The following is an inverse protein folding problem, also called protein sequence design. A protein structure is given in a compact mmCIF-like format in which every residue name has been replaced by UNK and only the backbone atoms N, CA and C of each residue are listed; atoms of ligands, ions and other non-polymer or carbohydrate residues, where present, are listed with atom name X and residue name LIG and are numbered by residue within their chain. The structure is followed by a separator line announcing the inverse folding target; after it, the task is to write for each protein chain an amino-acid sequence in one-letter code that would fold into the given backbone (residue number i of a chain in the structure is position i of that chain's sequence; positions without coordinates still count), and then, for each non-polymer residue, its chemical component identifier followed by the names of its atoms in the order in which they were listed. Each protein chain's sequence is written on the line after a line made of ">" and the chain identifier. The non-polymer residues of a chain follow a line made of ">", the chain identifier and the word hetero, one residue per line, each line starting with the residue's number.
data_IF_844947813831
#
_entry.id   IF_844947813831
#
_cell.length_a   1.000
_cell.length_b   1.000
_cell.length_c   1.000
_cell.angle_alpha   90.00
_cell.angle_beta   90.00
_cell.angle_gamma   90.00
#
_symmetry.space_group_name_H-M   'P 1'
#
loop_
_entity.id
_entity.type
_entity.pdbx_description
1 polymer ?
#
# COMPACT_ATOMS: atom_id res chain seq x y z
N UNK A 1 24.72 8.50 -23.10
CA UNK A 1 23.24 8.39 -23.27
C UNK A 1 22.27 7.49 -22.97
N UNK A 2 22.74 6.27 -23.60
CA UNK A 2 22.37 4.91 -23.24
C UNK A 2 21.85 4.77 -21.11
N UNK A 3 22.72 4.85 -20.89
CA UNK A 3 22.70 5.07 -19.15
C UNK A 3 21.62 5.84 -18.20
N UNK A 4 22.01 6.91 -18.93
CA UNK A 4 21.10 7.87 -18.50
C UNK A 4 19.56 8.01 -18.49
N UNK A 5 18.99 7.45 -19.69
CA UNK A 5 17.61 6.43 -19.79
C UNK A 5 17.62 5.27 -18.98
N UNK A 6 18.06 4.53 -19.01
CA UNK A 6 18.22 3.39 -17.82
C UNK A 6 17.64 3.62 -16.72
N UNK A 7 18.52 4.91 -15.92
CA UNK A 7 18.45 5.25 -14.79
C UNK A 7 17.56 5.76 -14.29
N UNK A 8 16.78 6.62 -15.22
CA UNK A 8 15.26 7.11 -15.51
C UNK A 8 14.46 6.48 -15.16
N UNK A 9 14.34 5.05 -16.40
CA UNK A 9 13.18 4.43 -16.10
C UNK A 9 13.62 3.80 -15.02
N UNK A 10 14.79 3.39 -13.87
CA UNK A 10 14.17 2.57 -12.94
C UNK A 10 13.73 3.71 -11.74
N UNK A 11 14.18 4.51 -12.02
CA UNK A 11 13.89 5.45 -10.55
C UNK A 11 12.07 5.79 -11.21
N UNK A 12 11.44 5.61 -12.31
CA UNK A 12 10.17 5.71 -12.23
C UNK A 12 9.32 4.66 -11.99
N UNK A 13 10.20 3.37 -11.66
CA UNK A 13 9.14 2.07 -11.40
C UNK A 13 9.84 1.64 -10.10
N UNK A 14 10.43 2.56 -8.99
CA UNK A 14 10.77 2.60 -7.51
C UNK A 14 8.99 3.21 -7.15
N UNK A 15 8.41 3.99 -7.53
CA UNK A 15 7.17 4.03 -6.68
C UNK A 15 6.07 3.32 -7.29
N UNK A 16 6.60 2.32 -8.30
CA UNK A 16 5.14 1.30 -8.94
C UNK A 16 5.43 -0.33 -7.80
N UNK A 17 6.65 -0.45 -7.35
CA UNK A 17 6.87 -1.35 -6.29
C UNK A 17 5.95 -1.56 -4.98
N UNK A 18 5.69 -0.63 -4.80
CA UNK A 18 4.98 -0.36 -3.29
C UNK A 18 3.52 -0.66 -3.34
N UNK A 19 2.78 -1.39 -4.18
CA UNK A 19 1.22 -2.33 -3.93
C UNK A 19 1.48 -3.82 -3.65
N UNK A 20 2.58 -3.47 -2.52
CA UNK A 20 3.02 -4.95 -1.91
C UNK A 20 1.59 -5.39 -1.47
N UNK A 21 1.14 -6.67 -1.42
CA UNK A 21 0.02 -7.25 -1.12
C UNK A 21 0.64 -8.60 -0.33
N UNK A 22 -0.26 -8.91 1.35
CA UNK A 22 0.06 -10.14 1.43
C UNK A 22 -1.68 -10.53 2.37
N UNK A 23 -1.56 -12.13 2.45
CA UNK A 23 -2.63 -12.74 2.73
C UNK A 23 -2.42 -13.96 4.23
N UNK A 24 -3.14 -13.57 5.16
CA UNK A 24 -3.46 -14.44 5.98
C UNK A 24 -4.06 -15.61 6.55
N UNK A 25 -4.33 -16.92 6.50
CA UNK A 25 -5.16 -17.79 6.41
C UNK A 25 -6.32 -17.54 7.51
N UNK A 26 -6.97 -17.44 7.85
CA UNK A 26 -8.53 -17.81 8.92
C UNK A 26 -7.82 -18.93 9.86
N UNK A 27 -7.82 -19.05 11.52
CA UNK A 27 -7.56 -20.27 12.06
C UNK A 27 -8.87 -20.91 12.69
N UNK A 28 -9.27 -22.27 12.31
CA UNK A 28 -10.41 -22.70 12.66
C UNK A 28 -11.42 -22.13 13.67
N UNK A 29 -12.86 -21.88 13.15
CA UNK A 29 -13.07 -21.39 14.58
C UNK A 29 -13.43 -19.74 14.81
N UNK A 30 -12.49 -19.42 14.00
CA UNK A 30 -12.46 -17.46 14.05
C UNK A 30 -13.62 -16.69 13.28
N UNK A 31 -14.05 -16.10 13.80
CA UNK A 31 -15.30 -15.23 13.52
C UNK A 31 -15.22 -13.27 13.76
N UNK A 32 -13.87 -13.33 13.36
CA UNK A 32 -13.20 -12.22 13.39
C UNK A 32 -11.56 -12.25 13.09
N UNK A 33 -11.36 -11.19 12.28
CA UNK A 33 -9.77 -11.04 11.90
C UNK A 33 -9.10 -10.44 12.73
N UNK A 34 -7.87 -11.11 13.46
CA UNK A 34 -7.00 -10.20 14.13
C UNK A 34 -5.70 -9.31 13.33
N UNK A 35 -5.72 -8.26 13.35
CA UNK A 35 -4.79 -7.79 13.37
C UNK A 35 -3.43 -7.43 14.17
N UNK A 36 -2.48 -8.67 13.62
CA UNK A 36 -1.22 -8.81 14.46
C UNK A 36 -0.79 -7.44 15.23
N UNK A 37 -0.37 -6.41 14.32
CA UNK A 37 0.40 -5.16 14.52
C UNK A 37 -0.21 -4.70 15.29
N UNK A 38 -1.25 -4.23 15.56
CA UNK A 38 -2.10 -3.17 16.52
C UNK A 38 -2.91 -4.29 17.46
N UNK A 39 -3.07 -5.63 17.50
CA UNK A 39 -3.86 -6.04 18.35
C UNK A 39 -5.36 -6.12 18.08
N UNK A 40 -5.84 -5.52 17.34
CA UNK A 40 -6.92 -5.63 16.89
C UNK A 40 -7.91 -6.32 15.54
N UNK A 41 -9.22 -6.52 16.71
CA UNK A 41 -10.29 -7.51 15.99
C UNK A 41 -10.98 -6.79 15.27
N UNK A 42 -11.26 -7.21 13.87
CA UNK A 42 -12.02 -6.86 12.96
C UNK A 42 -13.36 -7.70 12.52
N UNK A 43 -14.75 -7.55 12.20
CA UNK A 43 -15.66 -8.85 12.01
C UNK A 43 -15.30 -8.76 10.60
N UNK A 44 -15.72 -10.48 10.15
CA UNK A 44 -15.73 -10.65 9.22
C UNK A 44 -16.60 -9.50 7.99
N UNK A 45 -15.98 -8.97 6.85
CA UNK A 45 -16.71 -8.79 5.82
C UNK A 45 -16.32 -7.04 5.89
N UNK A 46 -15.39 -7.21 6.93
CA UNK A 46 -15.32 -5.19 7.00
C UNK A 46 -13.97 -5.27 6.92
N UNK A 47 -13.61 -3.66 6.08
CA UNK A 47 -12.52 -3.32 5.73
C UNK A 47 -11.82 -1.97 6.42
N UNK A 48 -10.96 -2.06 6.22
CA UNK A 48 -10.34 -1.06 7.45
C UNK A 48 -8.87 -0.44 6.80
N UNK A 49 -8.53 0.76 7.27
CA UNK A 49 -7.39 1.20 6.79
C UNK A 49 -6.55 1.36 8.13
N UNK A 50 -5.33 1.01 8.09
CA UNK A 50 -4.07 1.11 9.12
C UNK A 50 -3.37 2.20 8.98
N UNK A 51 -2.66 2.48 10.07
CA UNK A 51 -1.72 3.81 10.20
C UNK A 51 -0.69 3.59 9.15
N UNK A 52 0.07 2.37 8.53
CA UNK A 52 0.68 1.84 7.53
C UNK A 52 0.46 2.33 6.03
N UNK A 53 -0.88 2.70 6.11
CA UNK A 53 -1.68 3.11 4.85
C UNK A 53 -1.93 2.07 4.16
N UNK A 54 -2.52 0.68 4.95
CA UNK A 54 -2.68 -0.64 4.38
C UNK A 54 -3.95 -0.90 4.35
N UNK A 55 -4.92 -0.86 3.11
CA UNK A 55 -5.98 -1.02 3.31
C UNK A 55 -6.23 -2.88 3.54
N UNK A 56 -7.15 -3.31 4.45
CA UNK A 56 -6.97 -4.58 4.96
C UNK A 56 -8.44 -4.74 5.14
N UNK A 57 -8.82 -6.21 4.49
CA UNK A 57 -9.80 -6.91 4.50
C UNK A 57 -10.09 -8.52 4.77
N UNK A 58 -11.26 -8.03 6.00
CA UNK A 58 -11.67 -9.61 6.81
C UNK A 58 -12.67 -10.30 5.87
N UNK A 59 -12.18 -11.30 5.02
CA UNK A 59 -13.13 -12.53 4.19
C UNK A 59 -13.97 -13.14 4.69
N UNK A 60 -15.30 -13.28 4.02
CA UNK A 60 -16.32 -14.13 4.81
C UNK A 60 -15.91 -15.84 5.50
N UNK A 61 -14.48 -16.08 5.07
CA UNK A 61 -13.99 -17.51 5.01
C UNK A 61 -13.31 -17.41 6.45
N UNK A 62 -12.65 -15.57 6.91
CA UNK A 62 -12.10 -15.68 8.20
C UNK A 62 -10.43 -15.35 7.69
N UNK A 63 -10.51 -15.50 6.08
CA UNK A 63 -9.05 -14.90 5.75
C UNK A 63 -8.89 -13.35 5.48
N UNK A 64 -7.60 -13.03 6.02
CA UNK A 64 -7.30 -11.39 6.45
C UNK A 64 -6.53 -11.24 4.96
N UNK A 65 -6.63 -10.06 4.39
CA UNK A 65 -6.05 -9.27 3.00
C UNK A 65 -5.67 -8.15 3.42
N UNK A 66 -4.60 -7.89 3.19
CA UNK A 66 -3.90 -6.79 3.24
C UNK A 66 -2.99 -6.33 2.05
N UNK A 67 -3.36 -4.74 1.32
CA UNK A 67 -2.76 -4.76 0.53
C UNK A 67 -1.96 -3.23 0.71
N UNK A 68 -0.51 -2.67 0.42
CA UNK A 68 -0.65 -1.25 0.48
C UNK A 68 -1.49 -0.30 -0.46
N UNK A 69 -2.26 0.60 0.11
CA UNK A 69 -3.03 1.48 -0.43
C UNK A 69 -2.85 2.87 -1.28
N UNK A 70 -2.40 2.22 -2.24
CA UNK A 70 -1.57 2.93 -3.48
C UNK A 70 -2.86 4.42 -3.13
N UNK A 71 -2.51 5.86 -2.30
CA UNK A 71 -3.04 6.61 -1.57
C UNK A 71 -3.74 7.08 -3.35
N UNK A 72 -5.35 7.05 -3.32
CA UNK A 72 -6.20 7.45 -3.98
C UNK A 72 -6.59 9.24 -3.06
N UNK A 73 -5.42 9.50 -3.30
CA UNK A 73 -5.99 11.10 -2.96
C UNK A 73 -6.31 11.62 -4.03
N UNK A 74 -7.57 11.61 -4.17
CA UNK A 74 -8.10 12.67 -5.57
C UNK A 74 -7.28 13.84 -6.22
N UNK A 75 -6.32 13.42 -6.20
CA UNK A 75 -4.85 14.39 -6.50
C UNK A 75 -3.95 13.62 -6.91
N UNK A 76 -4.49 13.68 -8.68
CA UNK A 76 -3.22 13.13 -9.47
C UNK A 76 -1.97 12.72 -8.85
N UNK A 77 -1.31 11.50 -8.90
CA UNK A 77 -0.24 11.52 -8.58
C UNK A 77 0.44 10.82 -10.16
N UNK A 78 1.07 12.28 -10.42
CA UNK A 78 2.48 12.83 -11.20
C UNK A 78 2.96 13.38 -9.89
N UNK A 79 4.31 13.02 -9.84
CA UNK A 79 4.90 13.46 -9.00
C UNK A 79 5.93 14.68 -9.62
N UNK A 80 5.20 15.43 -10.15
CA UNK A 80 6.11 16.74 -10.79
C UNK A 80 5.59 18.08 -9.34
N UNK A 81 5.26 17.82 -8.51
CA UNK A 81 5.29 18.68 -7.05
C UNK A 81 6.85 18.58 -6.38
N UNK A 82 7.46 17.59 -6.97
CA UNK A 82 9.10 18.03 -5.96
C UNK A 82 10.23 18.23 -7.30
N UNK A 83 9.39 18.43 -8.66
CA UNK A 83 10.59 19.12 -9.30
C UNK A 83 11.06 20.63 -8.93
N UNK A 84 9.43 21.03 -8.33
CA UNK A 84 9.76 22.64 -8.23
C UNK A 84 10.61 23.23 -7.14
N UNK A 85 11.47 22.66 -6.01
CA UNK A 85 12.09 22.59 -5.06
C UNK A 85 13.62 22.35 -5.62
N UNK A 86 13.76 21.54 -6.81
CA UNK A 86 15.18 21.38 -7.41
C UNK A 86 15.19 22.35 -8.60
N UNK A 87 14.80 23.25 -8.88
CA UNK A 87 15.12 24.68 -9.74
C UNK A 87 15.04 25.95 -8.70
N UNK A 88 15.68 25.59 -7.59
CA UNK A 88 16.37 26.93 -6.96
C UNK A 88 17.72 26.42 -6.31
N UNK A 89 18.31 25.68 -7.06
CA UNK A 89 20.30 25.57 -6.77
C UNK A 89 20.53 25.75 -8.23
N UNK A 90 20.42 26.08 -9.36
CA UNK A 90 20.99 26.31 -10.30
C UNK A 90 20.68 27.86 -11.00
#
# INVERSE_FOLDING_TARGET
>A
MRSLAVAVILCALLPLFHAGCWFKPAEPGMRQCLYDKDGTWHDIGSRWRTSDCMNCYCQANGDMSCCQALRRRHHTVFPWRKLDTLERLI
#
